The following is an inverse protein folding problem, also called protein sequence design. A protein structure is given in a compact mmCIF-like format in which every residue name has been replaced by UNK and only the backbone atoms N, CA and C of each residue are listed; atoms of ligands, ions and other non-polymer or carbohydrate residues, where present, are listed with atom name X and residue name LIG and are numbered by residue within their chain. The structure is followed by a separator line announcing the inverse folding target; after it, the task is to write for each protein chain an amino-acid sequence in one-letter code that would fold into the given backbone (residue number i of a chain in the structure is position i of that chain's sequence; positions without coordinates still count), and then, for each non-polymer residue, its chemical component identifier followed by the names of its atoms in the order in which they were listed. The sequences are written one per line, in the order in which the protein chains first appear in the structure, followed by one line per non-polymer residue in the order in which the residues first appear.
data_IF_060173639712
#
_entry.id   IF_060173639712
#
_cell.length_a   1.000
_cell.length_b   1.000
_cell.length_c   1.000
_cell.angle_alpha   90.00
_cell.angle_beta   90.00
_cell.angle_gamma   90.00
#
_symmetry.space_group_name_H-M   'P 1'
#
loop_
_entity.id
_entity.type
_entity.pdbx_description
1 polymer ?
#
# COMPACT_ATOMS: atom_id res chain seq x y z
N UNK A 1 -7.80 -27.98 0.79
CA UNK A 1 -7.62 -28.05 0.54
C UNK A 1 -7.15 -29.08 0.29
N UNK A 2 -7.13 -29.12 0.57
CA UNK A 2 -6.54 -29.42 0.32
C UNK A 2 -5.67 -29.82 0.00
N UNK A 3 -5.60 -30.09 0.79
CA UNK A 3 -4.80 -30.47 0.45
C UNK A 3 -4.61 -31.02 0.04
N UNK A 4 -3.97 -31.12 -0.09
CA UNK A 4 -3.40 -31.59 -0.23
C UNK A 4 -2.61 -32.56 -0.22
N UNK A 5 -2.84 -32.86 -0.11
CA UNK A 5 -2.11 -34.03 -0.20
C UNK A 5 -1.33 -34.00 -1.31
N UNK A 6 -1.34 -34.19 -2.08
CA UNK A 6 0.42 -34.32 -2.86
C UNK A 6 1.08 -33.16 -2.48
N UNK A 7 0.95 -32.70 -1.39
CA UNK A 7 1.88 -31.31 -0.12
C UNK A 7 3.06 -32.46 -0.22
N UNK A 8 4.60 -31.77 -0.62
CA UNK A 8 5.28 -32.43 -0.93
C UNK A 8 6.00 -32.40 0.72
N UNK A 9 6.51 -33.59 1.32
CA UNK A 9 6.74 -33.63 2.68
C UNK A 9 8.18 -33.57 2.58
N UNK A 10 9.33 -33.08 3.60
CA UNK A 10 10.64 -32.63 3.82
C UNK A 10 11.26 -34.14 4.05
N UNK A 11 12.32 -34.79 4.14
CA UNK A 11 12.64 -36.00 5.08
C UNK A 11 13.34 -35.65 5.98
N UNK A 12 14.01 -34.28 5.65
CA UNK A 12 15.07 -34.05 6.50
C UNK A 12 14.29 -33.05 8.01
N UNK A 13 13.90 -33.71 8.97
CA UNK A 13 13.41 -32.90 9.76
C UNK A 13 14.01 -31.86 10.53
N UNK A 14 15.05 -31.82 11.03
CA UNK A 14 16.38 -31.46 11.87
C UNK A 14 16.69 -29.87 11.34
N UNK A 15 16.79 -29.58 9.35
CA UNK A 15 16.88 -28.55 8.64
C UNK A 15 15.46 -28.04 9.00
N UNK A 16 14.44 -28.29 8.57
CA UNK A 16 13.07 -27.82 9.25
C UNK A 16 13.05 -27.17 10.34
N UNK A 17 13.26 -27.78 11.09
CA UNK A 17 13.29 -27.63 12.48
C UNK A 17 14.40 -26.08 12.68
N UNK A 18 15.37 -26.29 12.08
CA UNK A 18 16.48 -24.98 12.17
C UNK A 18 15.62 -23.45 11.57
N UNK A 19 15.24 -23.65 10.14
CA UNK A 19 14.36 -22.88 9.46
C UNK A 19 13.11 -22.65 10.32
N UNK A 20 12.60 -22.92 10.85
CA UNK A 20 10.95 -22.76 11.60
C UNK A 20 11.63 -21.99 12.95
N UNK A 21 12.96 -22.12 13.61
CA UNK A 21 13.29 -21.51 14.40
C UNK A 21 13.59 -20.02 14.09
N UNK A 22 14.25 -20.04 12.87
CA UNK A 22 15.02 -18.95 12.29
C UNK A 22 13.56 -17.93 11.95
N UNK A 23 12.96 -18.55 11.45
CA UNK A 23 11.26 -17.90 10.93
C UNK A 23 10.51 -17.42 12.38
N UNK A 24 10.42 -18.39 13.13
CA UNK A 24 9.78 -17.81 14.44
C UNK A 24 10.18 -16.52 14.96
N UNK A 25 11.63 -16.07 15.28
CA UNK A 25 12.50 -15.47 15.68
C UNK A 25 12.40 -14.09 14.89
N UNK A 26 12.03 -14.15 13.68
CA UNK A 26 11.81 -12.77 12.72
C UNK A 26 10.29 -13.03 12.34
N UNK A 27 9.55 -13.25 12.97
CA UNK A 27 8.26 -13.27 12.42
C UNK A 27 7.88 -11.91 13.48
N UNK A 28 7.32 -10.91 13.12
CA UNK A 28 6.40 -9.76 13.26
C UNK A 28 5.45 -10.41 14.69
N UNK A 29 5.10 -9.68 15.84
CA UNK A 29 3.93 -10.42 16.19
C UNK A 29 2.36 -9.72 15.65
N UNK A 30 1.44 -10.44 16.15
CA UNK A 30 0.29 -10.45 15.62
C UNK A 30 -0.47 -8.48 14.96
N UNK A 31 -0.48 -8.43 15.77
CA UNK A 31 -0.85 -6.65 15.86
C UNK A 31 0.65 -6.19 14.51
N UNK A 32 1.17 -6.51 14.60
CA UNK A 32 2.22 -5.54 13.49
C UNK A 32 1.87 -6.19 12.39
N UNK A 33 1.42 -7.55 12.23
CA UNK A 33 0.97 -8.01 11.07
C UNK A 33 -0.28 -8.11 10.47
N UNK A 34 -0.94 -7.38 11.43
CA UNK A 34 -2.56 -7.06 11.29
C UNK A 34 -2.30 -5.79 10.48
N UNK A 35 -1.73 -5.13 11.34
CA UNK A 35 -1.09 -3.47 10.82
C UNK A 35 -0.58 -3.78 9.03
N UNK A 36 -0.05 -4.10 8.97
CA UNK A 36 1.16 -4.61 7.73
C UNK A 36 -0.41 -4.75 6.66
N UNK A 37 -1.02 -5.74 6.88
CA UNK A 37 -2.31 -6.45 5.98
C UNK A 37 -3.50 -4.74 5.33
N UNK A 38 -3.92 -4.41 6.84
CA UNK A 38 -4.81 -3.00 6.93
C UNK A 38 -4.17 -2.36 6.09
N UNK A 39 -2.49 -1.89 5.97
CA UNK A 39 -2.00 -1.21 4.90
C UNK A 39 -2.07 -1.41 3.71
N UNK A 40 -1.88 -2.75 3.43
CA UNK A 40 -1.72 -3.33 2.15
C UNK A 40 -3.51 -2.93 1.36
N UNK A 41 -4.03 -3.27 2.26
CA UNK A 41 -5.83 -2.81 2.18
C UNK A 41 -6.33 -1.87 1.70
N UNK A 42 -5.28 -0.60 2.59
CA UNK A 42 -6.12 0.60 2.03
C UNK A 42 -4.95 0.60 0.34
N UNK A 43 -4.32 0.34 -0.20
CA UNK A 43 -3.90 0.26 -1.65
C UNK A 43 -4.44 -0.33 -2.74
N UNK A 44 -4.81 -1.33 -1.86
CA UNK A 44 -5.80 -2.33 -2.53
C UNK A 44 -7.39 -1.70 -3.19
N UNK A 45 -7.78 -0.87 -2.73
CA UNK A 45 -8.98 0.27 -3.24
C UNK A 45 -9.07 0.43 -5.10
N UNK A 46 -9.56 0.64 -5.74
CA UNK A 46 -9.62 1.17 -7.13
C UNK A 46 -9.20 2.74 -7.37
N UNK A 47 -10.15 3.42 -6.42
CA UNK A 47 -9.78 4.71 -6.41
C UNK A 47 -8.89 5.24 -5.75
N UNK A 48 -8.58 4.81 -4.60
CA UNK A 48 -7.36 4.85 -3.12
C UNK A 48 -6.08 5.15 -4.09
N UNK A 49 -5.89 3.95 -5.60
CA UNK A 49 -4.81 3.40 -5.88
C UNK A 49 -4.34 4.60 -7.08
N UNK A 50 -5.84 5.26 -7.65
CA UNK A 50 -5.58 6.20 -8.46
C UNK A 50 -5.27 7.25 -8.33
N UNK A 51 -5.64 7.82 -6.93
CA UNK A 51 -5.06 8.84 -6.48
C UNK A 51 -3.78 8.77 -6.32
N UNK A 52 -3.54 7.94 -5.60
CA UNK A 52 -2.01 7.69 -5.14
C UNK A 52 -1.10 7.56 -6.52
N UNK A 53 -1.47 7.25 -7.67
CA UNK A 53 -0.68 7.21 -8.65
C UNK A 53 -0.61 8.58 -8.92
N UNK A 54 -1.65 9.68 -9.28
CA UNK A 54 -1.68 10.66 -9.47
C UNK A 54 -0.65 11.74 -8.46
N UNK A 55 -1.04 11.27 -7.38
CA UNK A 55 0.48 11.80 -6.67
C UNK A 55 1.57 11.23 -7.17
N UNK A 56 1.91 9.89 -6.86
CA UNK A 56 3.53 9.42 -7.70
C UNK A 56 4.16 10.31 -8.80
N UNK A 57 3.14 10.89 -9.41
CA UNK A 57 3.61 11.64 -10.90
C UNK A 57 3.90 13.23 -10.28
N UNK A 58 3.17 13.63 -9.46
CA UNK A 58 2.47 14.84 -8.78
C UNK A 58 2.05 15.53 -8.21
N UNK A 59 2.78 16.74 -7.29
CA UNK A 59 2.14 17.22 -6.37
C UNK A 59 1.00 17.81 -7.26
N UNK A 60 -0.34 17.77 -6.28
CA UNK A 60 -1.78 18.48 -7.23
C UNK A 60 -2.67 19.00 -5.70
N UNK A 61 -3.46 19.79 -6.25
CA UNK A 61 -4.51 19.99 -5.52
C UNK A 61 -6.19 19.18 -5.17
N UNK A 62 -6.73 19.45 -4.63
CA UNK A 62 -7.92 18.70 -4.97
C UNK A 62 -9.39 18.81 -6.28
N UNK A 63 -8.95 20.21 -6.88
CA UNK A 63 -9.26 20.58 -7.65
C UNK A 63 -8.90 19.83 -9.04
N UNK A 64 -7.40 19.79 -9.07
CA UNK A 64 -6.99 19.07 -10.14
C UNK A 64 -7.09 17.70 -10.09
N UNK A 65 -6.95 17.14 -9.09
CA UNK A 65 -6.85 15.49 -8.71
C UNK A 65 -8.39 14.81 -9.12
N UNK A 66 -9.33 16.09 -8.50
CA UNK A 66 -10.59 15.38 -9.32
C UNK A 66 -10.84 15.49 -10.63
N UNK A 67 -10.56 16.79 -11.19
CA UNK A 67 -10.92 16.93 -12.42
C UNK A 67 -9.83 15.76 -13.02
N UNK A 68 -8.41 15.29 -12.94
CA UNK A 68 -7.61 14.14 -13.22
C UNK A 68 -8.66 12.81 -13.18
N UNK A 69 -8.62 12.53 -12.21
CA UNK A 69 -9.90 11.00 -12.38
C UNK A 69 -11.52 11.41 -12.25
N UNK A 70 -11.68 12.35 -12.96
CA UNK A 70 -13.44 12.87 -13.29
C UNK A 70 -13.98 12.16 -12.02
N UNK A 71 -14.08 12.84 -11.18
CA UNK A 71 -14.51 12.45 -9.71
C UNK A 71 -15.08 13.32 -9.17
N UNK A 72 -16.10 13.96 -8.35
CA UNK A 72 -16.55 14.60 -7.65
C UNK A 72 -15.59 15.52 -6.46
N UNK A 73 -15.01 16.61 -6.19
CA UNK A 73 -14.32 16.79 -5.27
C UNK A 73 -14.43 16.41 -4.35
N UNK A 74 -15.56 16.04 -3.26
CA UNK A 74 -16.40 15.91 -2.33
C UNK A 74 -15.98 14.18 -1.92
N UNK A 75 -16.12 13.64 -2.87
CA UNK A 75 -15.49 12.24 -2.92
C UNK A 75 -13.82 11.96 -2.98
N UNK A 76 -13.23 13.06 -3.64
CA UNK A 76 -11.48 12.74 -3.55
C UNK A 76 -11.50 13.07 -2.30
N UNK A 77 -11.82 14.22 -1.67
CA UNK A 77 -11.33 14.75 -0.47
C UNK A 77 -12.21 13.96 0.62
N UNK A 78 -13.11 12.88 0.53
CA UNK A 78 -13.08 11.62 1.68
C UNK A 78 -12.02 10.71 1.48
N UNK A 79 -11.37 10.17 0.30
CA UNK A 79 -10.65 10.06 0.12
C UNK A 79 -9.11 9.84 0.60
N UNK A 80 -9.05 11.34 0.31
CA UNK A 80 -7.68 11.87 0.72
C UNK A 80 -7.83 11.93 2.54
N UNK A 81 -8.88 11.88 3.03
CA UNK A 81 -9.23 11.99 4.30
C UNK A 81 -8.61 10.45 4.93
N UNK A 82 -9.06 9.21 3.92
CA UNK A 82 -8.52 8.23 5.00
C UNK A 82 -6.74 8.16 4.22
N UNK A 83 -6.88 8.45 3.23
CA UNK A 83 -5.15 7.98 3.18
C UNK A 83 -4.11 9.04 3.89
N UNK A 84 -4.47 10.27 4.53
CA UNK A 84 -3.99 11.11 5.17
C UNK A 84 -3.53 10.45 6.62
N UNK A 85 -4.89 9.88 7.13
CA UNK A 85 -5.30 9.09 8.05
C UNK A 85 -4.20 8.14 7.98
N UNK A 86 -3.98 7.68 7.21
CA UNK A 86 -3.33 6.15 7.45
C UNK A 86 -1.56 6.28 7.00
N UNK A 87 -1.46 7.98 7.09
CA UNK A 87 -0.24 8.21 6.61
C UNK A 87 0.42 8.38 5.09
N UNK A 88 -0.43 7.92 4.51
CA UNK A 88 -0.07 7.92 3.04
C UNK A 88 0.24 9.09 2.29
N UNK A 89 -0.59 10.50 2.28
CA UNK A 89 -0.44 11.07 2.20
C UNK A 89 -0.25 12.29 2.75
N UNK A 90 0.49 13.48 2.45
CA UNK A 90 0.71 14.58 3.17
C UNK A 90 0.08 15.77 2.45
N UNK A 91 0.08 16.82 2.83
CA UNK A 91 -0.76 17.86 2.24
C UNK A 91 0.01 19.37 2.82
N UNK A 92 -0.04 20.57 2.26
CA UNK A 92 0.90 21.56 2.41
C UNK A 92 -0.12 22.78 2.27
N UNK A 93 -0.28 24.08 2.54
CA UNK A 93 -1.20 25.10 1.81
C UNK A 93 -0.38 25.76 1.70
N UNK A 94 -1.00 26.74 0.36
CA UNK A 94 -0.44 27.67 0.14
C UNK A 94 -1.84 28.67 -0.30
N UNK A 95 -1.67 29.82 -0.09
CA UNK A 95 -2.52 30.34 0.32
C UNK A 95 -3.71 29.75 0.08
N UNK A 96 -4.58 29.80 -0.95
CA UNK A 96 -5.97 29.18 -0.29
C UNK A 96 -6.10 28.29 -0.87
N UNK A 97 -5.20 27.27 -1.39
CA UNK A 97 -4.85 25.94 -2.28
C UNK A 97 -4.19 25.09 -1.00
N UNK A 98 -4.66 24.21 -1.25
CA UNK A 98 -4.43 22.56 -0.85
C UNK A 98 -3.33 21.54 -1.65
N UNK A 99 -2.20 21.79 -1.39
CA UNK A 99 -1.60 20.77 -2.83
C UNK A 99 -1.36 19.39 -1.04
N UNK A 100 -1.50 17.89 -2.19
CA UNK A 100 -1.58 17.08 -1.54
C UNK A 100 -0.06 15.96 -2.74
N UNK A 101 0.33 15.32 -2.03
CA UNK A 101 1.36 14.37 -2.43
C UNK A 101 1.94 13.27 -1.11
N UNK A 102 2.60 12.59 -2.38
CA UNK A 102 2.92 10.97 -1.37
C UNK A 102 3.12 11.60 0.21
N UNK A 103 3.34 11.01 1.36
CA UNK A 103 4.24 11.30 2.22
C UNK A 103 5.16 11.25 2.60
N UNK A 104 6.11 9.87 1.92
CA UNK A 104 7.25 9.70 2.26
C UNK A 104 7.73 9.01 0.80
N UNK A 105 9.57 8.37 1.01
CA UNK A 105 9.70 7.48 0.01
C UNK A 105 9.43 6.09 -0.01
N UNK A 106 8.51 5.48 1.27
CA UNK A 106 8.51 4.31 1.17
C UNK A 106 6.89 4.12 0.50
N UNK A 107 6.47 5.11 0.45
CA UNK A 107 4.69 5.00 -0.11
C UNK A 107 5.26 5.07 -1.67
N UNK A 108 6.06 6.20 -2.16
CA UNK A 108 6.57 6.48 -3.30
C UNK A 108 7.26 5.03 -3.86
N UNK A 109 8.02 3.86 -3.32
CA UNK A 109 8.62 2.80 -3.72
C UNK A 109 7.61 2.01 -3.50
N UNK A 110 6.86 1.88 -2.66
CA UNK A 110 5.54 0.82 -2.95
C UNK A 110 4.78 0.81 -4.43
N UNK A 111 4.18 2.19 -4.83
CA UNK A 111 3.58 2.47 -5.66
C UNK A 111 4.56 1.82 -7.13
N UNK A 112 5.60 2.13 -7.09
CA UNK A 112 6.99 2.30 -8.11
C UNK A 112 7.07 0.46 -8.61
N UNK A 113 7.02 0.13 -7.35
CA UNK A 113 7.73 -1.50 -7.75
C UNK A 113 6.35 -2.47 -7.73
N UNK A 114 5.28 -1.89 -7.30
CA UNK A 114 4.04 -2.27 -8.04
C UNK A 114 3.80 -2.29 -9.37
N UNK A 115 3.92 -1.16 -10.05
CA UNK A 115 3.67 -0.83 -11.47
C UNK A 115 5.19 -1.84 -11.72
N UNK A 116 6.37 -1.75 -11.54
CA UNK A 116 7.22 -2.86 -12.28
C UNK A 116 7.16 -4.09 -12.37
N UNK A 117 6.52 -4.63 -11.14
CA UNK A 117 6.02 -6.10 -11.53
C UNK A 117 4.82 -6.30 -12.00
N UNK A 118 4.17 -5.54 -12.42
CA UNK A 118 3.13 -6.16 -13.24
C UNK A 118 3.69 -5.93 -14.51
N UNK A 119 4.65 -4.96 -14.96
CA UNK A 119 4.63 -4.74 -16.18
C UNK A 119 5.73 -5.41 -16.60
N UNK A 120 6.00 -6.49 -15.84
CA UNK A 120 7.07 -7.53 -16.21
C UNK A 120 6.35 -8.91 -17.16
N UNK A 121 6.94 -9.18 -17.62
CA UNK A 121 6.93 -10.61 -19.19
C UNK A 121 6.89 -11.39 -18.21
#
# INVERSE_FOLDING_TARGET
MEKNNNIECCEKIEVHEELLKIVQEKMPDEVKLYDLAELFKIFGDSTRIRILFVLFEAEVCVCDLAQALNMKQSAISHQLRILKQNKLVKSRREGKSVFYSLADQHVRTIIGQGMEHIDED
#
